data_IF_266929778885
#
_entry.id   IF_266929778885
#
_cell.length_a   1.000
_cell.length_b   1.000
_cell.length_c   1.000
_cell.angle_alpha   90.00
_cell.angle_beta   90.00
_cell.angle_gamma   90.00
#
_symmetry.space_group_name_H-M   'P 1'
#
loop_
_entity.id
_entity.type
_entity.pdbx_description
1 polymer ?
#
# COMPACT_ATOMS: atom_id res chain seq x y z
N UNK A 1 11.07 -19.14 18.92
CA UNK A 1 11.74 -17.90 18.88
C UNK A 1 10.87 -16.67 18.11
N UNK A 2 10.95 -15.85 19.00
CA UNK A 2 10.20 -14.47 18.24
C UNK A 2 10.99 -14.27 16.78
N UNK A 3 9.98 -14.45 15.58
CA UNK A 3 10.50 -13.81 14.13
C UNK A 3 11.39 -12.71 14.68
N UNK A 4 12.14 -12.39 13.69
CA UNK A 4 12.91 -11.28 13.30
C UNK A 4 11.65 -9.91 13.46
N UNK A 5 11.22 -9.96 12.72
CA UNK A 5 10.16 -8.76 12.96
C UNK A 5 9.69 -8.73 14.15
N UNK A 6 9.00 -9.83 14.92
CA UNK A 6 8.46 -9.81 16.27
C UNK A 6 9.60 -8.92 17.47
N UNK A 7 10.88 -9.13 17.18
CA UNK A 7 12.36 -8.64 17.51
C UNK A 7 11.99 -7.06 17.12
N UNK A 8 12.05 -6.61 15.61
CA UNK A 8 12.23 -5.02 15.30
C UNK A 8 10.99 -4.72 16.05
N UNK A 9 9.84 -5.12 16.05
CA UNK A 9 8.33 -4.60 16.22
C UNK A 9 8.36 -4.35 17.69
N UNK A 10 8.96 -4.97 18.75
CA UNK A 10 9.23 -4.43 20.38
C UNK A 10 10.18 -3.60 20.13
N UNK A 11 10.94 -3.37 19.13
CA UNK A 11 12.22 -2.27 19.55
C UNK A 11 11.24 -1.17 18.93
N UNK A 12 10.72 -1.22 17.77
CA UNK A 12 10.39 0.03 17.02
C UNK A 12 9.25 0.20 18.66
N UNK A 13 8.58 -0.24 19.09
CA UNK A 13 7.24 0.12 19.86
C UNK A 13 7.69 0.40 21.24
N UNK A 14 9.71 0.81 21.16
CA UNK A 14 10.17 1.16 22.42
C UNK A 14 10.34 2.41 22.15
N UNK A 15 10.71 2.92 20.65
CA UNK A 15 11.42 4.37 20.16
C UNK A 15 10.53 4.61 20.13
N UNK A 16 8.74 4.42 19.71
CA UNK A 16 7.38 5.24 19.49
C UNK A 16 7.35 5.65 20.79
N UNK A 17 7.29 5.30 21.88
CA UNK A 17 7.42 5.42 23.42
C UNK A 17 8.06 6.69 23.71
N UNK A 18 7.64 8.02 23.80
CA UNK A 18 8.17 9.30 24.65
C UNK A 18 8.73 9.97 23.31
N UNK A 19 10.27 10.13 23.29
CA UNK A 19 10.53 11.48 23.03
C UNK A 19 11.73 11.08 21.93
N UNK A 20 11.67 9.99 21.54
CA UNK A 20 12.77 9.15 20.66
C UNK A 20 12.05 9.63 19.51
N UNK A 21 10.70 9.13 19.38
CA UNK A 21 9.87 9.22 18.05
C UNK A 21 9.92 10.37 17.00
N UNK A 22 11.16 11.53 17.90
CA UNK A 22 11.20 12.73 17.31
C UNK A 22 12.64 12.47 16.52
N UNK A 23 13.27 11.66 17.10
CA UNK A 23 15.19 11.59 17.30
C UNK A 23 15.41 11.20 15.41
N UNK A 24 15.75 12.27 14.68
CA UNK A 24 16.00 11.51 12.89
C UNK A 24 17.15 10.36 13.02
N UNK A 25 17.70 10.15 13.91
CA UNK A 25 18.81 9.16 14.00
C UNK A 25 18.04 7.66 14.02
N UNK A 26 16.83 7.40 14.12
CA UNK A 26 15.88 6.41 14.58
C UNK A 26 15.64 6.16 13.01
N UNK A 27 15.26 6.66 11.93
CA UNK A 27 14.91 6.96 10.83
C UNK A 27 15.79 5.65 10.29
N UNK A 28 16.81 5.21 10.30
CA UNK A 28 17.30 4.39 9.22
C UNK A 28 16.75 2.61 10.03
N UNK A 29 16.17 2.63 11.45
CA UNK A 29 15.97 1.49 11.83
C UNK A 29 14.50 1.15 11.27
N UNK A 30 14.00 2.54 11.62
CA UNK A 30 12.13 2.62 11.04
C UNK A 30 12.18 2.46 9.59
N UNK A 31 13.04 2.80 8.74
CA UNK A 31 13.19 2.23 7.34
C UNK A 31 13.24 0.75 7.39
N UNK A 32 13.99 0.31 7.71
CA UNK A 32 14.74 -0.87 8.11
C UNK A 32 13.40 -2.17 8.06
N UNK A 33 12.12 -1.35 8.68
CA UNK A 33 11.39 -2.19 9.42
C UNK A 33 10.18 -1.95 8.62
N UNK A 34 9.78 -0.81 7.82
CA UNK A 34 9.10 -0.71 6.53
C UNK A 34 9.07 -1.47 5.86
N UNK A 35 10.88 -1.95 5.03
CA UNK A 35 11.27 -3.11 4.20
C UNK A 35 10.75 -4.10 4.82
N UNK A 36 11.17 -4.70 6.12
CA UNK A 36 10.84 -5.84 6.58
C UNK A 36 9.04 -6.22 6.68
N UNK A 37 8.36 -4.90 7.23
CA UNK A 37 6.80 -4.98 6.58
C UNK A 37 6.36 -5.39 5.40
N UNK A 38 7.04 -4.84 4.10
CA UNK A 38 7.04 -5.43 2.98
C UNK A 38 7.12 -6.76 2.46
N UNK A 39 8.29 -7.24 3.05
CA UNK A 39 8.70 -8.62 2.54
C UNK A 39 7.86 -9.38 3.11
N UNK A 40 7.91 -9.19 4.63
CA UNK A 40 6.59 -10.25 5.59
C UNK A 40 5.43 -10.10 5.62
N UNK A 41 5.00 -9.52 4.43
CA UNK A 41 4.09 -8.98 4.83
C UNK A 41 3.01 -8.31 5.92
N UNK A 42 3.71 -7.97 7.16
CA UNK A 42 3.34 -7.25 8.01
C UNK A 42 2.57 -5.87 8.11
N UNK A 43 1.97 -5.13 8.98
CA UNK A 43 1.76 -4.21 9.21
C UNK A 43 1.87 -3.18 10.38
N UNK A 44 2.24 -2.06 10.62
CA UNK A 44 2.33 -1.45 11.52
C UNK A 44 2.14 0.27 11.36
N UNK A 45 0.98 0.49 11.26
CA UNK A 45 0.38 1.90 10.88
C UNK A 45 1.19 2.92 11.83
N UNK A 46 1.84 2.66 13.06
CA UNK A 46 2.10 3.58 13.87
C UNK A 46 3.63 4.31 13.53
N UNK A 47 4.19 3.22 13.52
CA UNK A 47 5.59 3.00 12.94
C UNK A 47 5.80 3.89 11.81
N UNK A 48 4.81 3.65 10.42
CA UNK A 48 4.88 4.42 9.27
C UNK A 48 4.43 5.94 9.13
N UNK A 49 3.11 5.84 10.34
CA UNK A 49 3.28 7.17 10.46
C UNK A 49 4.27 8.16 10.82
N UNK A 50 4.73 7.58 12.06
CA UNK A 50 6.21 8.40 12.52
C UNK A 50 6.88 8.74 11.71
N UNK A 51 7.77 7.54 10.50
CA UNK A 51 8.11 7.77 9.37
C UNK A 51 8.00 8.96 8.47
N UNK A 52 6.82 8.82 8.25
CA UNK A 52 6.64 10.16 7.18
C UNK A 52 6.30 11.46 7.96
N UNK A 53 6.07 11.45 9.38
CA UNK A 53 6.02 12.83 10.47
C UNK A 53 7.55 13.14 10.23
N UNK A 54 8.83 12.41 10.77
CA UNK A 54 10.07 12.48 10.56
C UNK A 54 10.30 13.39 9.84
N UNK A 55 10.10 12.69 8.48
CA UNK A 55 10.40 13.27 6.72
C UNK A 55 9.97 14.89 6.68
N UNK A 56 8.36 15.21 7.67
CA UNK A 56 7.75 16.13 7.44
C UNK A 56 9.04 17.28 8.48
N UNK A 57 9.61 16.97 9.20
CA UNK A 57 10.26 17.37 10.21
C UNK A 57 11.36 18.09 9.38
N UNK A 58 11.76 17.25 8.84
CA UNK A 58 13.48 17.40 8.44
C UNK A 58 13.35 16.68 6.93
N UNK A 59 12.75 17.73 6.10
CA UNK A 59 12.85 17.23 4.43
C UNK A 59 14.27 16.59 3.77
N UNK A 60 15.74 17.15 4.17
CA UNK A 60 16.85 16.75 4.16
C UNK A 60 16.75 15.09 3.96
N UNK A 61 15.96 14.09 5.18
CA UNK A 61 16.06 13.05 4.91
C UNK A 61 14.93 12.14 3.97
N UNK A 62 14.14 12.96 3.56
CA UNK A 62 13.10 12.63 2.69
C UNK A 62 13.40 11.37 1.63
N UNK A 63 12.88 10.19 2.02
CA UNK A 63 13.09 8.70 0.87
C UNK A 63 11.94 8.72 0.25
N UNK A 64 11.89 8.98 -1.24
CA UNK A 64 10.69 8.76 -1.88
C UNK A 64 10.22 7.06 -1.72
N UNK A 65 11.38 5.79 -2.17
CA UNK A 65 10.83 4.86 -1.84
C UNK A 65 10.55 4.19 -0.90
N UNK A 66 11.10 4.75 0.61
CA UNK A 66 10.22 4.14 1.61
C UNK A 66 8.85 4.84 1.57
N UNK A 67 8.58 6.20 1.47
CA UNK A 67 7.12 6.77 1.02
C UNK A 67 6.22 6.06 0.26
N UNK A 68 6.58 5.15 -1.17
CA UNK A 68 6.16 4.68 -1.69
C UNK A 68 5.63 3.35 -1.23
N UNK A 69 6.46 2.63 -0.56
CA UNK A 69 6.28 1.12 0.11
C UNK A 69 5.17 1.37 1.26
N UNK A 70 5.58 2.56 1.84
CA UNK A 70 4.08 3.09 3.26
C UNK A 70 2.80 3.68 2.72
N UNK A 71 3.03 3.96 1.22
CA UNK A 71 1.47 4.36 0.92
C UNK A 71 0.59 3.06 0.06
N UNK A 72 2.33 2.16 -0.43
CA UNK A 72 0.74 0.67 -0.57
C UNK A 72 0.78 -0.25 0.15
N UNK A 73 1.53 -0.37 1.37
CA UNK A 73 1.06 -0.83 2.24
C UNK A 73 -0.13 -0.24 3.08
N UNK A 74 -0.31 1.06 2.97
CA UNK A 74 -1.56 1.77 3.32
C UNK A 74 -2.95 0.98 2.53
N UNK A 75 -2.39 0.62 1.06
CA UNK A 75 -3.49 0.29 0.57
C UNK A 75 -4.11 -0.82 0.38
N UNK A 76 -2.87 -2.09 0.98
CA UNK A 76 -2.89 -3.42 1.47
C UNK A 76 -4.11 -3.97 2.27
N UNK A 77 -4.26 -2.47 3.19
CA UNK A 77 -5.08 -2.59 4.34
C UNK A 77 -6.45 -1.88 4.08
N UNK A 78 -6.78 -1.74 3.01
CA UNK A 78 -8.18 -1.22 2.90
C UNK A 78 -8.73 -2.05 3.24
N UNK A 79 -10.18 -1.91 4.10
CA UNK A 79 -11.28 -0.66 3.82
C UNK A 79 -10.78 0.62 4.86
N UNK A 80 -9.74 0.46 6.05
CA UNK A 80 -9.16 1.23 6.54
C UNK A 80 -8.67 3.12 6.21
N UNK A 81 -9.11 3.81 6.89
CA UNK A 81 -8.66 4.98 6.59
C UNK A 81 -7.24 5.50 6.52
N UNK A 82 -6.14 4.57 6.97
CA UNK A 82 -4.45 4.13 6.52
C UNK A 82 -4.30 5.13 5.47
N UNK A 83 -4.80 4.63 4.32
CA UNK A 83 -4.24 5.74 2.90
C UNK A 83 -4.03 7.04 3.43
N UNK A 84 -5.52 7.23 3.50
CA UNK A 84 -5.92 8.96 3.59
C UNK A 84 -4.75 9.48 4.82
N UNK A 85 -4.63 8.87 5.60
CA UNK A 85 -3.80 9.75 6.61
C UNK A 85 -2.45 9.55 6.28
N UNK A 86 -1.67 8.67 5.70
CA UNK A 86 -1.01 8.77 4.71
C UNK A 86 -0.78 9.62 4.24
N UNK A 87 -1.59 9.72 3.35
CA UNK A 87 -1.77 11.47 2.17
C UNK A 87 -1.36 12.76 2.79
N UNK A 88 -2.08 12.66 3.70
CA UNK A 88 -2.34 13.68 4.75
C UNK A 88 -0.61 14.07 5.04
N UNK A 89 0.00 12.97 5.04
CA UNK A 89 1.18 13.37 5.64
C UNK A 89 2.48 13.42 5.06
N UNK A 90 1.90 13.68 3.76
CA UNK A 90 3.15 13.66 2.63
C UNK A 90 2.84 15.42 2.32
N UNK A 91 3.77 16.12 1.98
CA UNK A 91 3.77 17.56 0.81
C UNK A 91 3.53 17.64 0.28
N UNK A 92 2.63 18.96 -0.92
CA UNK A 92 1.32 18.66 -2.16
C UNK A 92 2.72 18.30 -3.17
N UNK A 93 4.21 18.96 -3.08
CA UNK A 93 5.41 19.24 -3.78
C UNK A 93 5.62 17.83 -4.09
N UNK A 94 5.78 16.72 -2.62
CA UNK A 94 6.00 15.96 -3.25
C UNK A 94 5.21 14.78 -3.27
N UNK A 95 3.80 14.50 -3.18
CA UNK A 95 2.78 14.31 -3.85
C UNK A 95 2.97 14.37 -5.12
N UNK A 96 3.53 15.09 -6.33
CA UNK A 96 3.24 15.22 -7.64
C UNK A 96 4.76 14.45 -8.41
N UNK A 97 5.47 14.31 -7.31
CA UNK A 97 6.75 13.40 -7.69
C UNK A 97 6.45 12.02 -8.49
N UNK A 98 7.11 11.27 -9.11
CA UNK A 98 7.15 9.84 -9.08
C UNK A 98 7.99 9.37 -8.11
N UNK A 99 7.37 8.59 -7.71
CA UNK A 99 6.20 7.13 -7.93
C UNK A 99 5.04 7.90 -7.09
N UNK A 100 5.46 8.64 -6.37
CA UNK A 100 4.45 8.69 -5.53
C UNK A 100 2.66 9.73 -6.06
N UNK A 101 3.12 10.19 -7.06
CA UNK A 101 1.49 10.44 -8.03
C UNK A 101 0.93 8.99 -8.27
N UNK A 102 1.31 7.96 -8.76
CA UNK A 102 0.89 7.09 -9.56
C UNK A 102 0.63 6.17 -8.53
N UNK A 103 0.79 5.77 -7.36
CA UNK A 103 0.48 5.49 -6.05
C UNK A 103 -0.90 6.04 -5.74
N UNK A 104 -0.77 7.07 -5.50
CA UNK A 104 -1.94 7.95 -5.12
C UNK A 104 -3.21 8.49 -6.07
N UNK A 105 -2.67 7.88 -7.78
CA UNK A 105 -3.37 7.62 -8.69
C UNK A 105 -4.08 6.52 -8.41
N UNK A 106 -3.46 5.05 -8.24
CA UNK A 106 -4.12 4.06 -8.12
C UNK A 106 -4.80 3.51 -6.76
N UNK A 107 -5.15 4.66 -5.75
CA UNK A 107 -5.43 4.61 -4.34
C UNK A 107 -6.91 5.75 -4.57
N UNK A 108 -7.05 6.31 -5.64
CA UNK A 108 -7.98 7.12 -5.60
C UNK A 108 -8.75 6.51 -6.85
N UNK A 109 -8.24 5.40 -7.47
CA UNK A 109 -8.82 3.98 -8.51
C UNK A 109 -9.56 3.30 -7.37
N UNK A 110 -9.09 2.97 -6.14
CA UNK A 110 -9.32 1.94 -4.96
C UNK A 110 -10.79 2.38 -4.56
N UNK A 111 -10.15 3.52 -3.63
CA UNK A 111 -11.83 4.64 -3.28
C UNK A 111 -12.78 5.09 -3.56
N UNK A 112 -12.80 5.58 -4.94
CA UNK A 112 -13.44 5.33 -6.01
C UNK A 112 -14.35 4.25 -6.62
N UNK A 113 -13.77 2.90 -6.03
CA UNK A 113 -14.04 1.48 -6.71
C UNK A 113 -13.91 1.23 -8.38
N UNK A 114 -13.07 1.76 -8.74
CA UNK A 114 -12.93 1.95 -10.51
C UNK A 114 -11.86 0.79 -10.82
N UNK A 115 -12.22 -0.29 -9.95
CA UNK A 115 -11.56 -1.50 -9.87
C UNK A 115 -10.88 -2.35 -11.64
N UNK A 116 -11.48 -2.20 -12.54
CA UNK A 116 -11.01 -2.81 -13.53
C UNK A 116 -9.83 -1.49 -14.11
N UNK A 117 -9.87 -0.25 -14.35
CA UNK A 117 -9.22 0.80 -14.16
C UNK A 117 -7.77 0.58 -13.58
N UNK A 118 -8.08 0.05 -12.36
CA UNK A 118 -7.00 0.45 -11.50
C UNK A 118 -5.96 -1.12 -11.60
N UNK A 119 -6.63 -2.07 -12.24
CA UNK A 119 -5.53 -3.24 -12.39
C UNK A 119 -5.06 -3.07 -13.87
N UNK A 120 -5.65 -2.26 -14.87
CA UNK A 120 -4.99 -1.56 -15.72
C UNK A 120 -3.58 -0.53 -15.87
N UNK A 121 -3.75 -0.04 -14.72
CA UNK A 121 -2.93 0.91 -14.66
C UNK A 121 -1.84 0.29 -13.37
N UNK A 122 -2.30 -0.62 -12.63
CA UNK A 122 -0.90 -1.24 -12.12
C UNK A 122 -0.37 -2.25 -12.90
N UNK A 123 -0.79 -2.69 -14.27
CA UNK A 123 -0.23 -3.89 -14.62
C UNK A 123 0.98 -2.23 -16.10
N UNK A 124 0.44 -1.15 -16.15
CA UNK A 124 1.23 -0.32 -16.68
C UNK A 124 2.71 0.33 -15.23
N UNK A 125 2.42 0.08 -14.53
CA UNK A 125 3.12 0.54 -13.08
C UNK A 125 3.87 -0.75 -12.55
N UNK A 126 3.91 -1.80 -12.95
CA UNK A 126 4.10 -3.47 -12.08
C UNK A 126 5.47 -3.35 -11.26
N UNK A 127 6.42 -2.54 -11.69
CA UNK A 127 7.33 -1.96 -10.91
C UNK A 127 7.37 -1.61 -9.55
N UNK A 128 6.48 -0.56 -9.28
CA UNK A 128 5.79 -0.53 -8.16
C UNK A 128 5.30 -1.02 -7.18
N UNK A 129 4.68 -2.26 -7.33
CA UNK A 129 4.72 -3.03 -6.19
C UNK A 129 5.65 -4.10 -5.64
N UNK A 130 6.70 -4.65 -6.56
CA UNK A 130 7.92 -5.29 -7.20
C UNK A 130 8.58 -4.84 -5.19
N UNK A 131 8.63 -6.26 -4.71
CA UNK A 131 9.28 -6.46 -3.08
C UNK A 131 8.15 -6.37 -2.51
N UNK A 132 6.85 -6.39 -2.30
CA UNK A 132 5.73 -6.10 -1.57
C UNK A 132 4.73 -7.15 -1.61
N UNK A 133 5.22 -8.07 -0.58
CA UNK A 133 4.72 -9.62 -0.77
C UNK A 133 2.89 -9.21 -0.48
N UNK A 134 2.32 -9.99 -1.20
CA UNK A 134 0.66 -10.10 -1.14
C UNK A 134 -0.20 -8.67 -1.17
N UNK A 135 0.25 -8.10 -2.36
CA UNK A 135 -0.19 -6.64 -2.89
C UNK A 135 -1.13 -7.47 -3.10
N UNK A 136 -1.53 -8.14 -4.60
CA UNK A 136 -2.85 -7.91 -5.24
C UNK A 136 -3.61 -8.62 -4.73
N UNK A 137 -3.27 -9.49 -3.81
CA UNK A 137 -4.14 -10.51 -3.28
C UNK A 137 -5.09 -9.46 -1.95
N UNK A 138 -4.24 -8.84 -1.32
CA UNK A 138 -4.67 -7.67 -0.39
C UNK A 138 -6.16 -6.95 -1.44
N UNK A 139 -5.70 -5.89 -2.05
CA UNK A 139 -6.25 -5.40 -2.52
C UNK A 139 -8.04 -6.23 -3.35
N UNK A 140 -7.41 -7.97 -3.93
CA UNK A 140 -8.44 -8.86 -4.34
C UNK A 140 -9.60 -8.91 -3.24
N UNK A 141 -9.02 -9.45 -1.76
CA UNK A 141 -9.83 -9.22 -1.06
C UNK A 141 -10.40 -7.91 -0.14
N UNK A 142 -10.33 -7.01 -0.21
CA UNK A 142 -10.89 -5.32 -0.20
C UNK A 142 -12.09 -5.19 -1.62
N UNK A 143 -11.78 -5.91 -2.37
CA UNK A 143 -12.84 -5.80 -3.78
C UNK A 143 -13.83 -6.70 -3.12
N UNK A 144 -13.45 -7.97 -2.89
CA UNK A 144 -14.27 -8.88 -2.58
C UNK A 144 -14.98 -8.11 -1.69
N UNK A 145 -14.63 -7.74 -0.16
CA UNK A 145 -15.29 -7.18 1.05
C UNK A 145 -16.32 -6.39 -0.01
N UNK A 146 -16.09 -5.01 -0.71
CA UNK A 146 -16.73 -4.44 -0.69
C UNK A 146 -18.21 -4.34 -2.26
N UNK A 147 -17.65 -5.93 -2.60
CA UNK A 147 -18.61 -6.64 -3.78
C UNK A 147 -20.33 -7.29 -2.77
N UNK A 148 -19.30 -8.04 -1.69
CA UNK A 148 -20.12 -8.88 -0.77
C UNK A 148 -20.74 -7.57 -0.12
N UNK A 149 -20.12 -6.44 0.03
CA UNK A 149 -21.97 -5.18 0.95
C UNK A 149 -22.53 -4.89 -0.14
N UNK A 150 -22.57 -4.46 -1.70
CA UNK A 150 -23.11 -3.96 -2.36
C UNK A 150 -23.59 -4.92 -3.69
N UNK A 151 -23.72 -6.11 -3.49
CA UNK A 151 -24.44 -6.93 -4.56
C UNK A 151 -24.78 -8.11 -3.54
N UNK A 152 -26.44 -8.25 -4.17
CA UNK A 152 -26.97 -9.82 -3.97
C UNK A 152 -26.60 -10.72 -4.68
N UNK A 153 -26.58 -10.88 -5.82
CA UNK A 153 -26.02 -11.70 -7.17
C UNK A 153 -25.03 -10.80 -8.30
N UNK A 154 -24.32 -11.54 -8.53
CA UNK A 154 -23.47 -10.88 -9.53
C UNK A 154 -22.82 -11.81 -10.75
N UNK A 155 -22.84 -11.14 -11.98
CA UNK A 155 -22.20 -11.77 -12.97
C UNK A 155 -20.84 -12.67 -12.96
N UNK A 156 -20.69 -13.48 -12.75
CA UNK A 156 -19.31 -14.38 -12.48
C UNK A 156 -18.09 -13.48 -13.26
N UNK A 157 -18.34 -12.87 -15.10
CA UNK A 157 -17.53 -12.04 -15.71
C UNK A 157 -17.17 -10.91 -15.30
N UNK A 158 -18.33 -10.35 -14.61
CA UNK A 158 -17.93 -9.23 -14.30
C UNK A 158 -17.04 -9.22 -12.54
N UNK A 159 -17.19 -9.81 -12.69
CA UNK A 159 -17.08 -10.14 -10.94
C UNK A 159 -15.14 -10.72 -10.99
N UNK A 160 -15.04 -11.49 -12.30
CA UNK A 160 -13.69 -11.65 -12.71
C UNK A 160 -13.28 -10.59 -13.16
N UNK A 161 -13.64 -9.70 -13.76
CA UNK A 161 -13.03 -8.87 -14.28
C UNK A 161 -12.39 -7.31 -13.26
N UNK A 162 -13.38 -7.20 -12.39
CA UNK A 162 -13.59 -6.02 -11.50
C UNK A 162 -12.16 -6.91 -10.19
N UNK A 163 -11.66 -7.94 -10.50
CA UNK A 163 -10.87 -9.11 -9.52
C UNK A 163 -9.51 -8.80 -10.27
N UNK A 164 -9.35 -8.47 -11.93
CA UNK A 164 -8.05 -7.94 -12.70
C UNK A 164 -7.97 -9.80 -13.30
N UNK A 165 -9.17 -10.35 -14.08
CA UNK A 165 -9.38 -11.33 -14.55
C UNK A 165 -8.01 -12.33 -13.84
N UNK A 166 -8.34 -13.14 -13.23
CA UNK A 166 -7.14 -13.70 -12.39
C UNK A 166 -6.83 -15.33 -13.02
N UNK A 167 -8.38 -15.70 -13.90
CA UNK A 167 -8.15 -17.11 -14.52
C UNK A 167 -7.75 -16.85 -16.20
N UNK A 168 -7.73 -15.86 -16.75
CA UNK A 168 -7.53 -15.54 -18.16
C UNK A 168 -8.64 -15.41 -19.07
N UNK A 169 -9.95 -15.86 -18.40
CA UNK A 169 -10.88 -15.88 -19.44
C UNK A 169 -11.24 -15.06 -20.51
N UNK A 170 -10.67 -13.86 -20.36
CA UNK A 170 -10.97 -12.78 -21.22
C UNK A 170 -10.15 -12.95 -22.83
N UNK A 171 -8.75 -13.41 -22.53
CA UNK A 171 -7.95 -14.02 -23.47
C UNK A 171 -8.73 -15.42 -24.70
N UNK A 172 -9.27 -16.20 -23.75
CA UNK A 172 -9.92 -17.39 -24.59
C UNK A 172 -11.06 -16.84 -25.59
N UNK A 173 -11.57 -15.88 -25.58
CA UNK A 173 -12.65 -15.42 -26.36
C UNK A 173 -12.27 -14.31 -27.53
N UNK A 174 -11.15 -13.95 -27.53
CA UNK A 174 -10.94 -13.14 -28.64
C UNK A 174 -9.99 -13.46 -29.74
N UNK A 175 -10.06 -15.68 -29.96
CA UNK A 175 -9.37 -16.12 -31.13
C UNK A 175 -10.72 -16.90 -31.77
N UNK A 176 -12.06 -17.06 -31.73
CA UNK A 176 -13.08 -17.19 -32.93
C UNK A 176 -13.31 -16.59 -33.42
N UNK A 177 -13.13 -15.37 -34.15
CA UNK A 177 -13.61 -14.74 -35.43
C UNK A 177 -12.44 -14.67 -36.96
#
# INVERSE_FOLDING_TARGET
>A
MASSFEQMRATVGRLLRGIDRYNPENLVTLEQYVDTQARENAYDLEANLAVLKLYQFNPAYFQTHVTAQILLKALTNLPHTDFTLCKCMIDQTHQEERPIRQILYLGNLLETCHFQSFWTSLEENRELIDGITGFEDSVRKFICHVVGITYQTIDHRLLAEMLGDPLGVSSIMATSQ
#
